data_IF_908731220392
#
_entry.id   IF_908731220392
#
_cell.length_a   1.000
_cell.length_b   1.000
_cell.length_c   1.000
_cell.angle_alpha   90.00
_cell.angle_beta   90.00
_cell.angle_gamma   90.00
#
_symmetry.space_group_name_H-M   'P 1'
#
loop_
_entity.id
_entity.type
_entity.pdbx_description
1 polymer ?
#
# COMPACT_ATOMS: atom_id res chain seq x y z
N UNK A 1 -4.00 3.62 -2.72
CA UNK A 1 -4.10 3.98 -4.07
C UNK A 1 -3.93 5.54 -3.59
N UNK A 2 -3.15 6.32 -4.24
CA UNK A 2 -3.71 7.95 -4.42
C UNK A 2 -2.46 8.53 -5.25
N UNK A 3 -2.73 9.87 -5.11
CA UNK A 3 -2.71 10.81 -6.48
C UNK A 3 -2.42 12.10 -6.04
N UNK A 4 -2.05 13.18 -6.66
CA UNK A 4 -1.52 14.39 -6.66
C UNK A 4 -2.70 15.42 -7.47
N UNK A 5 -3.54 15.69 -7.35
CA UNK A 5 -4.55 16.45 -7.82
C UNK A 5 -4.17 17.87 -8.12
N UNK A 6 -3.26 18.79 -7.50
CA UNK A 6 -2.65 19.49 -7.65
C UNK A 6 -1.41 20.01 -6.67
N UNK A 7 -0.86 20.75 -7.65
CA UNK A 7 0.60 22.01 -6.74
C UNK A 7 -0.22 23.21 -6.55
N UNK A 8 -0.15 23.55 -4.85
CA UNK A 8 -0.46 24.69 -4.63
C UNK A 8 0.37 25.78 -3.84
N UNK A 9 0.45 26.88 -3.96
CA UNK A 9 1.40 27.93 -3.14
C UNK A 9 0.75 28.65 -2.01
N UNK A 10 0.86 28.67 -0.91
CA UNK A 10 -0.09 29.28 -0.06
C UNK A 10 1.18 30.09 0.81
N UNK A 11 0.45 31.50 0.31
CA UNK A 11 0.74 33.02 1.18
C UNK A 11 0.95 32.87 2.20
N UNK A 12 2.28 33.31 2.95
CA UNK A 12 2.33 33.73 3.96
C UNK A 12 2.12 34.78 5.01
N UNK A 13 2.13 35.31 5.89
CA UNK A 13 2.07 36.58 6.23
C UNK A 13 3.34 37.34 6.37
N UNK A 14 4.09 36.76 6.18
CA UNK A 14 5.52 37.74 5.64
C UNK A 14 5.64 38.12 4.34
N UNK A 15 4.74 37.39 3.19
CA UNK A 15 4.83 37.50 1.86
C UNK A 15 5.54 36.55 1.32
N UNK A 16 6.22 35.70 1.87
CA UNK A 16 6.73 34.29 1.24
C UNK A 16 5.56 33.53 0.81
N UNK A 17 6.02 32.57 -0.08
CA UNK A 17 4.75 31.11 -0.74
C UNK A 17 5.12 30.09 0.16
N UNK A 18 4.26 29.17 0.54
CA UNK A 18 5.03 27.45 0.96
C UNK A 18 4.33 26.75 -0.08
N UNK A 19 5.17 25.98 -0.67
CA UNK A 19 4.76 24.78 -1.67
C UNK A 19 3.97 23.77 -0.46
N UNK A 20 2.72 23.63 -1.46
CA UNK A 20 1.59 22.44 -0.96
C UNK A 20 1.21 21.39 -1.80
N UNK A 21 0.69 20.64 -1.62
CA UNK A 21 0.33 19.45 -2.56
C UNK A 21 -1.01 19.41 -2.16
N UNK A 22 -2.55 19.32 -3.21
CA UNK A 22 -3.95 19.12 -3.43
C UNK A 22 -3.61 17.06 -3.69
N UNK A 23 -4.04 16.60 -2.64
CA UNK A 23 -3.96 15.00 -3.21
C UNK A 23 -5.09 14.26 -2.79
N UNK A 24 -5.36 13.25 -3.48
CA UNK A 24 -6.59 12.02 -2.98
C UNK A 24 -6.08 11.02 -2.80
N UNK A 25 -6.67 9.88 -2.09
CA UNK A 25 -5.84 8.81 -1.42
C UNK A 25 -6.88 7.72 -0.94
N UNK A 26 -6.66 6.78 -1.23
CA UNK A 26 -7.51 5.86 -1.01
C UNK A 26 -7.43 4.27 -0.45
N UNK A 27 -7.72 3.65 0.08
CA UNK A 27 -7.37 2.33 0.81
C UNK A 27 -8.56 1.61 1.23
N UNK A 28 -9.12 0.53 0.61
CA UNK A 28 -9.77 -0.14 1.22
C UNK A 28 -9.59 -2.21 1.24
N UNK A 29 -10.70 -2.78 1.41
CA UNK A 29 -10.53 -3.94 1.76
C UNK A 29 -11.53 -4.99 0.70
N UNK A 30 -11.06 -6.12 0.06
CA UNK A 30 -11.93 -7.28 -0.59
C UNK A 30 -11.51 -8.13 -0.14
N UNK A 31 -12.68 -8.77 0.24
CA UNK A 31 -13.17 -10.20 0.69
C UNK A 31 -12.96 -10.88 -0.52
N UNK A 32 -12.36 -12.67 -0.45
CA UNK A 32 -11.76 -13.68 -1.51
C UNK A 32 -12.50 -14.83 -0.73
N UNK A 33 -13.78 -15.13 -0.83
CA UNK A 33 -14.07 -16.24 -0.31
C UNK A 33 -14.97 -17.08 -0.86
N UNK A 34 -14.50 -17.28 -2.08
CA UNK A 34 -15.35 -18.04 -3.29
C UNK A 34 -16.16 -16.75 -4.45
N UNK A 35 -15.79 -15.70 -3.76
CA UNK A 35 -16.55 -14.69 -4.26
C UNK A 35 -15.66 -13.16 -4.08
N UNK A 36 -15.31 -12.70 -5.08
CA UNK A 36 -14.76 -11.34 -4.61
C UNK A 36 -15.63 -10.23 -4.47
N UNK A 37 -15.26 -9.54 -3.05
CA UNK A 37 -16.14 -8.29 -2.79
C UNK A 37 -15.72 -7.42 -2.09
N UNK A 38 -15.91 -6.05 -2.29
CA UNK A 38 -15.19 -4.99 -1.94
C UNK A 38 -16.06 -4.42 -0.77
N UNK A 39 -15.44 -4.86 0.84
CA UNK A 39 -16.31 -4.88 1.60
C UNK A 39 -15.94 -3.54 2.59
N UNK A 40 -15.03 -2.61 2.40
CA UNK A 40 -14.44 -1.04 2.44
C UNK A 40 -13.59 -0.42 1.15
N UNK A 41 -14.31 1.05 1.07
CA UNK A 41 -13.57 1.46 0.43
C UNK A 41 -13.74 3.05 0.96
N UNK A 42 -12.32 2.99 1.40
CA UNK A 42 -12.36 4.83 2.32
C UNK A 42 -11.45 5.67 1.06
N UNK A 43 -12.13 7.06 1.11
CA UNK A 43 -11.67 8.17 -0.10
C UNK A 43 -11.53 8.98 0.98
N UNK A 44 -10.27 9.97 1.12
CA UNK A 44 -9.83 10.88 1.77
C UNK A 44 -8.61 12.16 1.03
N UNK A 45 -9.08 13.48 0.92
CA UNK A 45 -8.20 14.03 0.33
C UNK A 45 -8.11 15.24 1.38
N UNK A 46 -6.64 15.38 1.31
CA UNK A 46 -5.78 16.46 2.17
C UNK A 46 -4.89 17.47 1.14
N UNK A 47 -5.40 18.69 1.82
CA UNK A 47 -4.24 19.95 1.68
C UNK A 47 -2.63 19.30 2.75
N UNK A 48 -1.41 18.78 1.92
CA UNK A 48 -0.53 18.62 2.55
C UNK A 48 0.86 19.86 2.70
N UNK A 49 0.95 20.00 3.72
CA UNK A 49 2.18 21.27 3.39
C UNK A 49 2.80 21.57 4.85
N UNK A 50 3.75 22.21 4.60
CA UNK A 50 4.07 22.75 6.50
C UNK A 50 4.11 24.22 6.76
N UNK A 51 3.23 24.57 5.74
CA UNK A 51 2.71 26.21 6.07
C UNK A 51 1.69 26.39 7.37
N UNK A 52 2.16 27.15 8.27
CA UNK A 52 1.48 26.88 9.84
C UNK A 52 0.27 27.63 9.44
N UNK A 53 0.16 28.61 8.84
CA UNK A 53 -1.71 29.62 8.24
C UNK A 53 -2.04 28.98 7.19
N UNK A 54 -1.78 27.10 6.61
CA UNK A 54 -2.58 26.95 5.74
C UNK A 54 -4.01 26.44 6.07
N UNK A 55 -5.14 27.01 5.41
CA UNK A 55 -6.89 26.77 5.39
C UNK A 55 -7.05 25.58 5.02
N UNK A 56 -7.93 24.95 5.13
CA UNK A 56 -9.09 23.53 3.80
C UNK A 56 -9.35 24.89 2.63
N UNK A 57 -9.02 23.71 1.94
CA UNK A 57 -9.39 24.44 0.33
C UNK A 57 -11.01 23.73 0.28
N UNK A 58 -11.73 24.14 0.05
CA UNK A 58 -13.47 23.72 -0.51
C UNK A 58 -13.88 24.31 -1.69
N UNK A 59 -14.03 23.48 -2.13
CA UNK A 59 -14.20 22.95 -4.18
C UNK A 59 -15.69 22.79 -4.37
N UNK A 60 -16.84 23.48 -3.54
CA UNK A 60 -17.84 23.59 -3.84
C UNK A 60 -18.35 21.94 -3.77
N UNK A 61 -17.64 20.75 -3.66
CA UNK A 61 -18.04 19.13 -4.31
C UNK A 61 -17.43 18.43 -3.36
N UNK A 62 -15.84 19.29 -3.17
CA UNK A 62 -14.61 18.90 -2.03
C UNK A 62 -13.78 19.16 -1.68
N UNK A 63 -13.23 18.83 -0.56
CA UNK A 63 -12.86 19.44 0.57
C UNK A 63 -11.46 18.79 0.70
N UNK A 64 -10.49 19.58 0.66
CA UNK A 64 -8.89 19.37 0.70
C UNK A 64 -8.67 19.82 2.35
N UNK A 65 -8.76 19.18 3.33
CA UNK A 65 -8.44 19.05 4.76
C UNK A 65 -6.91 19.35 5.23
N UNK A 66 -6.39 20.31 5.71
CA UNK A 66 -4.98 20.59 5.79
C UNK A 66 -4.54 19.22 6.72
N UNK A 67 -2.95 18.72 6.15
CA UNK A 67 -2.29 17.66 6.52
C UNK A 67 -1.07 18.22 6.81
N UNK A 68 -0.15 18.25 8.47
CA UNK A 68 0.92 18.73 8.08
C UNK A 68 1.83 18.09 7.59
N UNK A 69 3.00 18.46 6.67
CA UNK A 69 4.48 17.83 6.19
C UNK A 69 5.39 18.69 7.26
N UNK A 70 6.28 17.50 7.19
CA UNK A 70 7.50 18.05 7.98
C UNK A 70 8.28 18.84 7.54
N UNK A 71 8.25 18.91 6.11
CA UNK A 71 8.73 20.23 5.33
C UNK A 71 8.15 20.76 3.23
N UNK A 72 8.73 21.28 3.49
CA UNK A 72 8.12 22.07 1.84
C UNK A 72 8.43 21.74 0.53
N UNK A 73 9.93 20.33 0.85
CA UNK A 73 10.30 19.99 -0.36
C UNK A 73 8.99 18.55 -0.78
N UNK A 74 9.31 18.45 -2.46
CA UNK A 74 8.43 17.43 -2.94
C UNK A 74 8.28 16.26 -2.48
N UNK A 75 9.40 15.63 -1.68
CA UNK A 75 9.63 14.61 -1.54
C UNK A 75 9.31 14.40 0.20
N UNK A 76 9.11 15.71 0.92
CA UNK A 76 8.76 15.64 2.26
C UNK A 76 6.99 15.46 1.97
N UNK A 77 6.30 16.55 1.04
CA UNK A 77 4.83 16.56 0.69
C UNK A 77 4.23 14.88 0.43
N UNK A 78 5.15 14.30 -0.54
CA UNK A 78 4.98 13.37 -0.55
C UNK A 78 4.84 12.24 0.37
N UNK A 79 6.35 12.05 1.12
CA UNK A 79 5.91 11.54 2.56
C UNK A 79 4.78 11.78 3.49
N UNK A 80 4.21 13.00 3.59
CA UNK A 80 2.96 12.98 4.32
C UNK A 80 1.83 12.53 3.85
N UNK A 81 1.64 12.31 2.40
CA UNK A 81 0.90 11.96 1.96
C UNK A 81 0.86 10.34 1.67
N UNK A 82 1.95 9.25 1.95
CA UNK A 82 2.23 7.86 2.05
C UNK A 82 1.76 7.41 3.77
N UNK A 83 2.55 8.72 4.84
CA UNK A 83 1.91 8.13 5.83
C UNK A 83 0.49 8.27 5.87
N UNK A 84 -0.26 9.21 6.06
CA UNK A 84 -1.71 9.10 5.61
C UNK A 84 -2.13 7.72 5.01
N UNK A 85 -1.82 7.61 3.67
CA UNK A 85 -2.63 6.54 3.34
C UNK A 85 -2.53 5.12 3.85
N UNK A 86 -1.07 4.91 4.29
CA UNK A 86 -1.09 4.02 4.89
C UNK A 86 -1.87 3.58 6.90
N UNK A 87 -1.86 4.69 7.12
CA UNK A 87 -2.45 4.82 8.16
C UNK A 87 -4.12 4.33 7.93
N UNK A 88 -4.59 4.57 6.93
CA UNK A 88 -5.96 4.22 6.64
C UNK A 88 -5.38 2.57 6.30
N UNK A 89 -4.34 2.16 5.46
CA UNK A 89 -4.40 0.77 5.91
C UNK A 89 -4.08 0.08 6.98
N UNK A 90 -3.81 0.62 7.45
CA UNK A 90 -2.87 -0.17 8.98
C UNK A 90 -4.75 -0.28 10.00
N UNK A 91 -5.97 0.78 9.56
CA UNK A 91 -6.97 1.24 10.21
C UNK A 91 -8.13 0.02 9.40
N UNK A 92 -7.58 -0.07 8.31
CA UNK A 92 -8.46 -1.70 7.78
C UNK A 92 -8.08 -2.72 7.80
N UNK A 93 -6.77 -2.88 8.01
CA UNK A 93 -5.76 -4.16 8.92
C UNK A 93 -6.46 -4.24 10.40
N UNK A 94 -6.40 -3.54 10.72
CA UNK A 94 -7.18 -3.59 12.51
C UNK A 94 -8.86 -4.02 12.27
N UNK A 95 -9.29 -3.35 11.50
CA UNK A 95 -10.66 -3.57 11.12
C UNK A 95 -10.76 -5.09 11.00
N UNK A 96 -10.45 -5.70 10.60
CA UNK A 96 -10.21 -6.68 9.65
C UNK A 96 -9.71 -8.35 10.63
N UNK A 97 -8.78 -8.15 11.91
CA UNK A 97 -8.37 -8.45 12.94
C UNK A 97 -9.14 -9.84 12.55
N UNK A 98 -10.41 -10.39 12.93
CA UNK A 98 -11.19 -11.24 13.19
C UNK A 98 -11.56 -12.46 12.08
N UNK A 99 -10.69 -11.87 10.90
CA UNK A 99 -10.39 -12.78 9.43
C UNK A 99 -9.44 -13.78 9.70
N UNK A 100 -9.96 -15.18 8.75
CA UNK A 100 -8.89 -15.96 8.48
C UNK A 100 -7.56 -15.94 8.29
N UNK A 101 -7.30 -14.83 7.45
CA UNK A 101 -6.09 -14.44 6.69
C UNK A 101 -6.44 -12.88 6.40
N UNK A 102 -5.95 -11.99 6.22
CA UNK A 102 -5.29 -10.65 6.00
C UNK A 102 -4.46 -9.99 5.30
N UNK A 103 -4.52 -10.07 3.99
CA UNK A 103 -3.23 -9.88 2.83
C UNK A 103 -3.11 -8.36 3.00
N UNK A 104 -2.10 -7.34 3.19
CA UNK A 104 -1.66 -6.59 2.83
C UNK A 104 -1.03 -5.74 2.07
N UNK A 105 -1.32 -5.22 0.96
CA UNK A 105 -0.12 -5.10 -0.31
C UNK A 105 0.58 -4.02 -0.02
N UNK A 106 1.92 -4.31 0.72
CA UNK A 106 2.89 -3.36 1.38
C UNK A 106 3.22 -4.57 2.16
N UNK A 107 4.42 -4.05 2.71
CA UNK A 107 5.12 -4.28 3.83
C UNK A 107 3.76 -3.81 5.25
N UNK A 108 4.29 -4.60 6.29
CA UNK A 108 3.68 -4.32 7.73
C UNK A 108 4.22 -3.09 8.29
N UNK A 109 3.97 -2.34 8.40
CA UNK A 109 4.28 -1.23 9.64
C UNK A 109 4.04 -1.81 11.05
N UNK A 110 5.39 -1.06 11.41
CA UNK A 110 5.86 -1.67 12.93
C UNK A 110 4.10 -0.87 13.65
N UNK A 111 4.08 -1.40 14.51
CA UNK A 111 3.05 -1.31 15.39
C UNK A 111 1.92 -2.47 16.15
N UNK A 112 0.82 -2.19 16.22
CA UNK A 112 0.08 -3.02 16.41
C UNK A 112 -0.36 -4.93 15.75
N UNK A 113 -0.19 -5.28 16.48
CA UNK A 113 0.21 -6.84 15.68
C UNK A 113 -1.33 -7.22 16.20
N UNK A 114 -1.52 -8.22 14.30
CA UNK A 114 -2.94 -8.22 14.20
C UNK A 114 -2.18 -10.32 13.61
N UNK A 115 -2.55 -11.04 14.19
CA UNK A 115 -1.90 -12.50 14.37
C UNK A 115 -2.65 -13.34 12.93
N UNK A 116 -3.17 -12.63 12.17
CA UNK A 116 -3.95 -13.70 10.72
C UNK A 116 -3.42 -11.96 9.86
N UNK A 117 -2.24 -11.20 9.83
CA UNK A 117 -2.17 -10.38 8.90
C UNK A 117 -0.62 -10.72 8.50
N UNK A 118 -0.88 -10.66 7.21
CA UNK A 118 0.36 -10.64 6.41
C UNK A 118 0.67 -9.50 5.26
N UNK A 119 2.13 -9.05 5.43
CA UNK A 119 2.42 -7.63 4.44
C UNK A 119 2.86 -8.82 3.05
N UNK A 120 2.22 -8.48 2.16
CA UNK A 120 2.54 -8.86 0.24
C UNK A 120 3.44 -7.89 -0.33
N UNK A 121 4.75 -8.22 -0.56
CA UNK A 121 5.19 -7.40 -0.76
C UNK A 121 5.95 -8.27 -2.56
N UNK A 122 5.90 -6.94 -3.35
CA UNK A 122 6.06 -7.70 -5.10
C UNK A 122 7.71 -7.30 -5.38
N UNK A 123 7.92 -6.74 -4.80
CA UNK A 123 9.50 -5.53 -5.16
C UNK A 123 10.37 -6.06 -4.26
N UNK A 124 11.94 -6.32 -4.82
CA UNK A 124 12.88 -6.76 -3.92
C UNK A 124 14.17 -6.13 -3.73
N UNK A 125 13.68 -4.33 -3.26
CA UNK A 125 14.94 -3.56 -3.27
C UNK A 125 15.63 -3.83 -2.34
N UNK A 126 15.18 -4.42 -1.34
CA UNK A 126 16.11 -4.88 -0.02
C UNK A 126 16.49 -6.45 -0.34
N UNK A 127 17.40 -6.59 -0.22
CA UNK A 127 18.11 -8.35 -0.07
C UNK A 127 18.33 -8.48 1.10
N UNK A 128 17.21 -8.98 1.95
CA UNK A 128 17.63 -10.11 2.90
C UNK A 128 17.87 -11.37 3.44
N UNK A 129 18.15 -11.93 1.81
CA UNK A 129 19.15 -13.34 2.22
C UNK A 129 20.07 -13.24 1.54
N UNK A 130 20.84 -14.06 2.36
CA UNK A 130 22.67 -13.43 1.92
C UNK A 130 22.76 -14.31 0.59
N UNK A 131 24.33 -13.03 -0.48
CA UNK A 131 24.36 -13.61 -1.64
C UNK A 131 24.23 -15.18 -1.56
N UNK A 132 25.07 -15.89 -0.84
CA UNK A 132 24.91 -17.66 -1.25
C UNK A 132 23.40 -18.33 -0.76
N UNK A 133 23.23 -17.79 -0.29
CA UNK A 133 21.58 -18.67 -0.30
C UNK A 133 20.43 -18.06 -1.40
N UNK A 134 21.03 -16.74 -2.04
CA UNK A 134 19.73 -16.12 -2.62
C UNK A 134 19.82 -16.59 -4.22
N UNK A 135 20.57 -17.58 -4.25
CA UNK A 135 19.76 -18.41 -6.11
C UNK A 135 19.24 -19.25 -5.65
N UNK A 136 18.63 -19.37 -3.99
CA UNK A 136 17.13 -20.54 -4.08
C UNK A 136 16.43 -20.29 -4.35
N UNK A 137 15.86 -18.91 -4.46
CA UNK A 137 14.65 -17.79 -4.83
C UNK A 137 14.09 -18.62 -6.66
N UNK A 138 15.52 -18.70 -7.48
CA UNK A 138 15.26 -18.85 -8.49
C UNK A 138 14.77 -20.41 -8.62
N UNK A 139 15.41 -21.37 -7.82
CA UNK A 139 14.78 -22.39 -8.01
C UNK A 139 13.63 -23.06 -7.27
N UNK A 140 12.87 -22.28 -6.66
CA UNK A 140 11.39 -22.54 -6.10
C UNK A 140 10.31 -22.72 -7.02
N UNK A 141 9.60 -24.17 -7.53
CA UNK A 141 8.63 -24.27 -8.45
C UNK A 141 7.48 -23.26 -7.73
N UNK A 142 6.28 -23.47 -8.69
CA UNK A 142 4.98 -22.27 -8.16
C UNK A 142 4.52 -23.71 -7.05
N UNK A 143 3.97 -22.68 -6.06
CA UNK A 143 3.68 -22.77 -4.96
C UNK A 143 4.38 -23.05 -3.64
N UNK A 144 5.80 -22.91 -3.98
CA UNK A 144 6.89 -23.34 -2.82
C UNK A 144 7.12 -22.14 -2.32
N UNK A 145 7.69 -22.00 -1.65
CA UNK A 145 7.90 -21.18 -0.52
C UNK A 145 9.38 -21.61 0.33
N UNK A 146 10.33 -20.41 0.46
CA UNK A 146 11.56 -20.43 1.56
C UNK A 146 10.99 -21.00 3.23
N UNK A 147 12.21 -21.60 3.49
CA UNK A 147 11.68 -21.50 5.22
C UNK A 147 11.11 -19.81 5.84
N UNK A 148 11.24 -20.08 6.79
CA UNK A 148 10.52 -18.79 7.57
C UNK A 148 11.89 -18.16 8.53
N UNK A 149 12.05 -17.37 8.07
CA UNK A 149 13.21 -16.82 8.70
C UNK A 149 12.81 -14.86 9.55
N UNK A 150 13.98 -14.72 10.60
CA UNK A 150 13.41 -13.27 11.39
C UNK A 150 14.37 -12.30 10.84
N UNK A 151 13.91 -10.82 10.86
CA UNK A 151 14.64 -10.04 10.59
C UNK A 151 14.34 -8.93 11.45
N UNK A 152 15.50 -8.69 12.47
CA UNK A 152 14.96 -7.61 13.80
C UNK A 152 16.35 -6.13 13.04
N UNK A 153 16.23 -6.02 11.71
CA UNK A 153 16.59 -4.64 11.56
C UNK A 153 16.37 -3.21 12.17
N UNK A 154 14.79 -2.75 11.38
CA UNK A 154 14.15 -1.80 11.61
C UNK A 154 13.19 -1.64 12.79
N UNK A 155 12.44 -3.04 13.23
CA UNK A 155 11.90 -3.63 13.74
C UNK A 155 11.84 -5.23 13.12
N UNK A 156 11.26 -6.08 14.10
CA UNK A 156 11.29 -7.40 14.15
C UNK A 156 10.42 -7.86 13.67
N UNK A 157 10.59 -9.00 12.41
CA UNK A 157 9.26 -9.61 11.85
C UNK A 157 9.61 -10.94 11.08
N UNK A 158 8.83 -11.87 11.22
CA UNK A 158 9.12 -12.70 10.12
C UNK A 158 8.83 -13.01 8.95
N UNK A 159 9.66 -13.09 8.09
CA UNK A 159 9.75 -13.39 6.49
C UNK A 159 9.73 -14.50 5.50
N UNK A 160 9.17 -14.65 4.34
CA UNK A 160 9.68 -15.75 3.65
C UNK A 160 8.63 -15.63 2.11
N UNK A 161 9.74 -16.34 1.09
CA UNK A 161 9.75 -15.98 0.15
C UNK A 161 8.62 -16.54 -0.41
N UNK A 162 7.78 -16.73 -1.56
CA UNK A 162 6.46 -17.41 -2.34
C UNK A 162 7.26 -17.07 -3.98
N UNK A 163 6.68 -18.40 -4.77
CA UNK A 163 6.84 -18.30 -5.91
C UNK A 163 5.43 -18.15 -6.41
N UNK A 164 4.73 -17.36 -7.07
CA UNK A 164 3.34 -17.54 -7.35
C UNK A 164 3.63 -18.54 -8.70
N UNK A 165 2.17 -19.64 -9.56
CA UNK A 165 2.01 -19.56 -10.60
C UNK A 165 2.25 -18.43 -11.64
N UNK A 166 2.59 -18.85 -12.68
CA UNK A 166 3.27 -18.20 -13.71
C UNK A 166 4.18 -18.13 -14.56
N UNK A 167 4.50 -17.28 -15.55
CA UNK A 167 5.56 -17.50 -16.03
C UNK A 167 7.15 -17.26 -16.01
N UNK A 168 7.63 -17.97 -16.38
CA UNK A 168 9.20 -18.32 -15.51
C UNK A 168 10.09 -16.94 -16.05
N UNK A 169 9.53 -15.64 -16.48
CA UNK A 169 10.91 -14.73 -17.57
C UNK A 169 12.16 -14.68 -16.92
N UNK A 170 12.35 -14.48 -15.73
CA UNK A 170 13.97 -14.03 -14.84
C UNK A 170 13.79 -14.96 -13.33
N UNK A 171 14.86 -15.61 -12.86
CA UNK A 171 14.66 -16.13 -11.58
C UNK A 171 14.13 -15.33 -10.74
N UNK A 172 13.44 -14.27 -10.32
CA UNK A 172 13.03 -13.33 -9.35
C UNK A 172 11.04 -13.18 -9.96
N UNK A 173 10.93 -13.81 -11.25
CA UNK A 173 9.42 -13.67 -11.73
C UNK A 173 8.50 -14.78 -10.69
N UNK A 174 7.74 -14.20 -10.84
CA UNK A 174 6.52 -14.55 -9.94
C UNK A 174 7.08 -14.69 -8.06
N UNK A 175 8.26 -14.44 -7.47
CA UNK A 175 8.61 -14.48 -6.74
C UNK A 175 8.36 -13.25 -5.47
N UNK A 176 7.56 -13.66 -4.26
CA UNK A 176 7.09 -12.19 -3.25
C UNK A 176 7.42 -12.48 -2.69
N UNK A 177 7.96 -11.58 -1.66
CA UNK A 177 8.32 -11.46 -0.21
C UNK A 177 7.11 -11.47 0.83
N UNK A 178 6.91 -12.11 1.93
CA UNK A 178 5.76 -12.09 2.63
C UNK A 178 6.28 -12.19 4.01
N UNK A 179 5.57 -11.19 4.81
CA UNK A 179 5.93 -10.61 6.02
C UNK A 179 5.02 -10.92 7.24
N UNK A 180 5.60 -11.67 8.68
CA UNK A 180 4.15 -11.40 9.56
C UNK A 180 5.02 -10.75 10.27
N UNK A 181 3.64 -10.14 11.56
CA UNK A 181 4.67 -9.85 12.87
C UNK A 181 5.87 -10.28 13.72
N UNK A 182 6.70 -10.40 14.88
CA UNK A 182 7.43 -11.08 15.53
C UNK A 182 7.05 -11.15 16.72
N UNK A 183 5.42 -11.00 16.85
CA UNK A 183 4.94 -10.90 18.60
C UNK A 183 4.52 -11.82 18.55
N UNK A 184 4.33 -12.78 17.55
CA UNK A 184 3.99 -14.53 17.63
C UNK A 184 4.87 -15.05 17.75
N UNK A 185 4.30 -16.86 18.14
CA UNK A 185 5.65 -17.41 17.82
C UNK A 185 6.25 -18.00 16.95
N UNK A 186 7.30 -18.74 16.56
CA UNK A 186 7.52 -19.10 15.70
C UNK A 186 6.64 -20.41 14.89
N UNK A 187 6.32 -20.97 15.59
CA UNK A 187 5.56 -22.10 15.07
C UNK A 187 4.32 -21.21 14.28
N UNK A 188 3.82 -20.06 15.12
CA UNK A 188 2.39 -19.49 14.42
C UNK A 188 2.91 -19.22 13.33
N UNK A 189 3.84 -18.18 13.23
CA UNK A 189 4.59 -18.02 11.99
C UNK A 189 4.72 -18.44 10.74
N UNK A 190 5.06 -19.70 11.17
CA UNK A 190 5.32 -20.96 10.00
C UNK A 190 3.21 -21.47 9.63
N UNK A 191 2.86 -21.82 10.68
CA UNK A 191 1.57 -22.12 10.28
C UNK A 191 0.97 -21.17 9.44
N UNK A 192 0.94 -19.58 9.62
CA UNK A 192 0.85 -18.81 9.09
C UNK A 192 1.25 -18.99 7.32
N UNK A 193 2.37 -18.78 7.32
CA UNK A 193 3.02 -19.29 5.93
C UNK A 193 2.71 -20.29 5.35
N UNK A 194 2.40 -21.71 5.80
CA UNK A 194 1.68 -22.69 5.33
C UNK A 194 0.25 -22.49 4.65
N UNK A 195 -0.49 -21.78 5.85
CA UNK A 195 -2.10 -21.06 4.85
C UNK A 195 -1.81 -20.88 3.87
N UNK A 196 -0.99 -18.93 4.03
CA UNK A 196 -0.98 -18.22 2.97
C UNK A 196 0.01 -19.08 1.74
N UNK A 197 1.03 -19.89 1.84
CA UNK A 197 1.35 -20.39 0.39
C UNK A 197 0.85 -21.67 0.14
N UNK A 198 -0.91 -22.41 0.16
CA UNK A 198 -1.75 -23.02 -0.05
C UNK A 198 -2.70 -22.16 -0.45
N UNK A 199 -2.96 -20.95 -0.07
CA UNK A 199 -4.16 -20.13 -0.46
C UNK A 199 -3.56 -19.58 -1.81
N UNK A 200 -2.48 -17.83 -1.50
CA UNK A 200 -2.52 -17.14 -2.55
C UNK A 200 -1.91 -17.92 -3.67
N UNK A 201 -1.65 -18.75 -4.34
CA UNK A 201 -1.67 -19.35 -5.38
C UNK A 201 -2.48 -19.30 -6.37
N UNK A 202 -3.47 -19.28 -6.07
CA UNK A 202 -4.93 -19.41 -6.31
C UNK A 202 -5.51 -18.15 -7.47
N UNK A 203 -4.91 -17.09 -6.75
CA UNK A 203 -5.07 -15.54 -6.74
C UNK A 203 -3.96 -15.40 -7.62
N UNK A 204 -2.97 -15.20 -7.61
CA UNK A 204 -2.31 -15.21 -8.92
C UNK A 204 -2.92 -14.99 -10.31
N UNK A 205 -2.87 -13.37 -10.64
CA UNK A 205 -3.47 -12.95 -12.24
C UNK A 205 -2.45 -13.96 -13.11
N UNK A 206 -3.20 -13.78 -14.69
CA UNK A 206 -3.17 -14.16 -15.40
C UNK A 206 -2.60 -12.66 -16.53
N UNK A 207 -1.46 -12.30 -17.44
CA UNK A 207 -1.03 -11.98 -17.88
C UNK A 207 -1.58 -10.77 -19.35
N UNK A 208 -2.75 -11.92 -19.43
CA UNK A 208 -3.65 -11.16 -20.69
C UNK A 208 -5.13 -10.60 -19.49
N UNK A 209 -4.70 -10.50 -18.02
CA UNK A 209 -5.94 -9.58 -17.29
C UNK A 209 -5.21 -8.49 -17.04
N UNK A 210 -3.74 -8.81 -16.34
CA UNK A 210 -3.07 -7.94 -15.70
C UNK A 210 -1.96 -7.77 -15.89
N UNK A 211 -1.11 -6.49 -16.58
CA UNK A 211 -0.10 -6.45 -17.20
C UNK A 211 1.40 -6.72 -16.22
N UNK A 212 0.88 -6.61 -14.63
CA UNK A 212 1.88 -7.05 -13.32
C UNK A 212 1.67 -8.70 -13.04
N UNK A 213 0.92 -9.39 -13.46
CA UNK A 213 0.55 -10.75 -13.54
C UNK A 213 2.06 -11.00 -13.02
N UNK A 214 2.08 -12.53 -12.78
CA UNK A 214 1.40 -12.90 -11.68
C UNK A 214 1.73 -12.78 -10.34
N UNK A 215 2.09 -11.49 -10.24
CA UNK A 215 2.52 -10.93 -8.53
C UNK A 215 1.35 -9.75 -8.09
N UNK A 216 0.58 -9.43 -8.87
CA UNK A 216 -0.86 -8.73 -8.86
C UNK A 216 -1.61 -9.83 -8.44
N UNK A 217 -2.14 -9.92 -7.39
CA UNK A 217 -3.05 -11.14 -7.12
C UNK A 217 -4.37 -10.27 -7.52
N UNK A 218 -5.31 -11.28 -8.30
CA UNK A 218 -6.69 -10.63 -8.84
C UNK A 218 -7.96 -10.00 -8.27
N UNK A 219 -7.99 -10.00 -6.81
CA UNK A 219 -8.74 -9.52 -6.18
C UNK A 219 -7.91 -8.18 -5.89
N UNK A 220 -6.66 -8.14 -5.65
CA UNK A 220 -5.89 -6.70 -5.19
C UNK A 220 -6.38 -6.09 -6.34
N UNK A 221 -5.77 -6.39 -7.55
CA UNK A 221 -6.02 -5.97 -8.69
C UNK A 221 -7.33 -5.19 -9.39
N UNK A 222 -8.75 -5.72 -8.49
CA UNK A 222 -9.99 -5.89 -8.39
C UNK A 222 -10.52 -4.19 -8.27
N UNK A 223 -9.85 -4.43 -6.52
CA UNK A 223 -10.11 -3.50 -5.26
C UNK A 223 -9.32 -2.44 -5.87
N UNK A 224 -7.72 -2.42 -6.34
CA UNK A 224 -6.90 -0.72 -7.18
C UNK A 224 -8.42 -0.10 -8.26
N UNK A 225 -8.41 -0.98 -9.61
CA UNK A 225 -9.01 -0.14 -10.18
C UNK A 225 -10.41 0.08 -10.04
N UNK A 226 -11.18 -0.21 -8.73
CA UNK A 226 -12.66 0.47 -7.35
C UNK A 226 -11.92 1.36 -6.98
N UNK A 227 -10.90 1.17 -6.27
CA UNK A 227 -10.73 2.64 -5.40
C UNK A 227 -10.13 3.68 -6.44
N UNK A 228 -9.37 3.47 -7.79
CA UNK A 228 -8.94 4.59 -9.04
C UNK A 228 -9.83 5.33 -9.46
N UNK A 229 -11.04 4.35 -9.80
CA UNK A 229 -12.52 5.00 -10.19
C UNK A 229 -13.04 5.77 -9.16
N UNK A 230 -13.21 5.53 -7.61
CA UNK A 230 -13.66 6.62 -6.67
C UNK A 230 -12.84 7.16 -6.40
N UNK A 231 -11.43 7.85 -6.74
CA UNK A 231 -10.79 8.91 -6.49
C UNK A 231 -11.66 10.28 -7.53
N UNK A 232 -11.95 9.81 -8.37
CA UNK A 232 -12.46 10.48 -9.66
C UNK A 232 -11.74 10.76 -10.34
N UNK A 233 -12.39 12.05 -11.62
CA UNK A 233 -11.12 12.88 -12.75
C UNK A 233 -9.89 13.64 -11.85
N UNK A 234 -9.20 13.60 -12.30
CA UNK A 234 -7.76 14.22 -11.75
C UNK A 234 -8.31 15.71 -12.37
N UNK A 235 -8.54 15.80 -13.90
CA UNK A 235 -8.82 17.30 -14.70
C UNK A 235 -10.10 18.24 -14.08
N UNK A 236 -10.84 17.56 -13.22
CA UNK A 236 -12.03 17.79 -12.98
C UNK A 236 -11.38 18.41 -11.42
N UNK A 237 -10.81 17.57 -10.79
CA UNK A 237 -10.93 18.42 -9.18
C UNK A 237 -9.80 19.33 -9.29
N UNK A 238 -8.98 19.36 -10.67
CA UNK A 238 -8.04 20.46 -10.57
C UNK A 238 -8.32 21.57 -11.25
N UNK A 239 -9.36 21.39 -11.97
CA UNK A 239 -10.51 22.54 -12.43
C UNK A 239 -10.98 23.49 -11.31
N UNK A 240 -11.59 22.78 -10.24
CA UNK A 240 -12.28 22.91 -9.50
C UNK A 240 -11.63 23.84 -8.21
N UNK A 241 -10.45 23.09 -8.24
CA UNK A 241 -9.49 24.03 -7.27
C UNK A 241 -8.91 25.50 -7.65
N UNK A 242 -8.39 25.43 -9.22
CA UNK A 242 -8.21 26.79 -10.04
C UNK A 242 -9.28 27.89 -10.01
N UNK A 243 -10.85 27.13 -9.56
CA UNK A 243 -11.49 27.84 -9.58
C UNK A 243 -11.90 28.54 -8.14
N UNK A 244 -11.31 27.36 -7.37
CA UNK A 244 -11.23 27.96 -5.90
C UNK A 244 -10.23 28.95 -5.46
N UNK A 245 -9.05 29.01 -6.28
CA UNK A 245 -7.84 29.83 -5.89
C UNK A 245 -7.82 31.08 -6.49
N UNK A 246 -8.93 31.14 -7.49
CA UNK A 246 -9.21 32.52 -8.00
C UNK A 246 -10.35 33.29 -6.92
N UNK A 247 -10.88 32.85 -6.39
CA UNK A 247 -11.88 33.19 -5.24
C UNK A 247 -10.98 33.77 -3.88
N UNK A 248 -10.03 33.68 -3.61
CA UNK A 248 -9.29 33.20 -2.53
C UNK A 248 -7.97 34.66 -2.80
#
# INVERSE_FOLDING_TARGET
MRRVDANVWITQQDGTATLGICASYAAGAVRADGRAEIVDAVIERGLFTSAPEAEEISTGRTSYAVRAAAGESPEDLWLAMQQRMGELEASLVAKHEGSDLVVADGPLRAGRHVPAAVGYIKTHHVHYLPPAVRPILGSLAAGERTPVFLSTTSWSRYMWYLRLPGPVGHPLAAVVRLEASADQSPASAIDLANLVSATLPRFASHEHKDPRAPQNLYPIGGLERELRRRLGDQRLLYRDLRAAAALR
#
